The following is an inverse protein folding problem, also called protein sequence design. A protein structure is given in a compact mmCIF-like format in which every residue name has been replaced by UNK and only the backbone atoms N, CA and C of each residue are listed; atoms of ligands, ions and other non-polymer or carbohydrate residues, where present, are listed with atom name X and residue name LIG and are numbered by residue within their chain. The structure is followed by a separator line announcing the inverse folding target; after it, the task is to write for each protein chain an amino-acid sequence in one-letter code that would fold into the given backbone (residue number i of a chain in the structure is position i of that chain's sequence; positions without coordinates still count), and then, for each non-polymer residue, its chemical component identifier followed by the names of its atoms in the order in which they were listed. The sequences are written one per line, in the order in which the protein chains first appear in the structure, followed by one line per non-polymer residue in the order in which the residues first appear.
data_IF_539455267493
#
_entry.id   IF_539455267493
#
_cell.length_a   1.000
_cell.length_b   1.000
_cell.length_c   1.000
_cell.angle_alpha   90.00
_cell.angle_beta   90.00
_cell.angle_gamma   90.00
#
_symmetry.space_group_name_H-M   'P 1'
#
loop_
_entity.id
_entity.type
_entity.pdbx_description
1 polymer ?
#
# COMPACT_ATOMS: atom_id res chain seq x y z
N UNK A 1 -10.72 9.93 -13.38
CA UNK A 1 -9.74 11.17 -13.10
C UNK A 1 -9.36 11.66 -11.55
N UNK A 2 -10.44 10.91 -10.81
CA UNK A 2 -10.29 11.73 -9.52
C UNK A 2 -8.75 10.87 -8.16
N UNK A 3 -8.96 9.58 -9.21
CA UNK A 3 -8.20 8.77 -8.41
C UNK A 3 -6.45 8.59 -8.74
N UNK A 4 -6.86 9.40 -10.14
CA UNK A 4 -5.47 9.33 -10.88
C UNK A 4 -4.79 10.92 -10.18
N UNK A 5 -5.20 11.25 -9.56
CA UNK A 5 -5.10 12.59 -8.83
C UNK A 5 -4.44 12.09 -7.04
N UNK A 6 -5.53 11.54 -6.83
CA UNK A 6 -5.21 11.42 -5.59
C UNK A 6 -4.10 10.45 -5.17
N UNK A 7 -4.14 9.66 -6.35
CA UNK A 7 -2.52 8.76 -6.65
C UNK A 7 -1.30 9.79 -6.95
N UNK A 8 -1.56 10.73 -7.09
CA UNK A 8 -0.53 11.88 -7.56
C UNK A 8 -0.66 13.60 -6.26
N UNK A 9 -1.78 13.39 -5.24
CA UNK A 9 -1.51 14.76 -4.73
C UNK A 9 -0.72 14.94 -3.82
N UNK A 10 -0.79 16.40 -4.32
CA UNK A 10 0.19 17.67 -3.94
C UNK A 10 0.99 18.25 -5.58
N UNK A 11 0.73 17.05 -6.32
CA UNK A 11 1.47 16.77 -7.78
C UNK A 11 0.59 17.53 -9.03
N UNK A 12 0.89 18.30 -9.58
CA UNK A 12 0.72 18.80 -11.12
C UNK A 12 0.81 17.19 -12.00
N UNK A 13 -1.04 17.16 -12.11
CA UNK A 13 -0.92 15.61 -13.26
C UNK A 13 -1.29 16.82 -14.80
N UNK A 14 -0.35 15.83 -15.96
CA UNK A 14 -0.70 16.66 -17.24
C UNK A 14 -2.01 16.42 -17.80
N UNK A 15 -2.75 17.12 -17.95
CA UNK A 15 -4.27 17.30 -19.05
C UNK A 15 -4.14 15.72 -20.10
N UNK A 16 -3.03 16.00 -20.89
CA UNK A 16 -2.97 14.51 -21.66
C UNK A 16 -3.34 13.07 -20.92
N UNK A 17 -2.52 13.06 -19.96
CA UNK A 17 -2.53 12.16 -19.22
C UNK A 17 -4.22 11.91 -18.30
N UNK A 18 -4.68 12.49 -18.00
CA UNK A 18 -5.73 12.76 -17.60
C UNK A 18 -6.81 12.46 -18.91
N UNK A 19 -6.62 12.84 -20.09
CA UNK A 19 -7.51 12.47 -21.04
C UNK A 19 -7.65 10.77 -21.75
N UNK A 20 -5.84 10.65 -22.00
CA UNK A 20 -5.77 9.29 -22.39
C UNK A 20 -6.34 8.13 -21.41
N UNK A 21 -6.22 8.63 -19.89
CA UNK A 21 -6.56 7.54 -18.70
C UNK A 21 -8.24 7.34 -18.58
N UNK A 22 -9.10 8.16 -18.98
CA UNK A 22 -10.48 8.65 -19.27
C UNK A 22 -10.82 8.35 -20.65
N UNK A 23 -10.53 8.75 -22.02
CA UNK A 23 -11.15 9.03 -22.80
C UNK A 23 -10.19 8.62 -24.11
N UNK A 24 -9.71 7.46 -23.90
CA UNK A 24 -8.74 7.14 -24.92
C UNK A 24 -9.18 6.98 -26.08
N UNK A 25 -10.65 6.49 -26.28
CA UNK A 25 -11.01 6.33 -27.76
C UNK A 25 -11.84 7.51 -27.98
N UNK A 26 -11.87 8.70 -27.74
CA UNK A 26 -12.36 9.77 -28.12
C UNK A 26 -11.69 11.25 -28.98
N UNK A 27 -12.30 11.73 -29.64
CA UNK A 27 -11.88 12.94 -30.18
C UNK A 27 -11.06 13.98 -29.44
N UNK A 28 -9.96 14.49 -29.58
CA UNK A 28 -9.01 15.57 -28.92
C UNK A 28 -10.49 16.52 -28.29
N UNK A 29 -10.65 17.43 -29.21
CA UNK A 29 -11.93 18.77 -28.91
C UNK A 29 -12.91 17.97 -27.93
N UNK A 30 -13.56 16.78 -28.42
CA UNK A 30 -14.64 16.39 -26.81
C UNK A 30 -13.70 15.84 -25.82
N UNK A 31 -12.75 15.26 -25.60
CA UNK A 31 -12.31 15.26 -24.80
C UNK A 31 -11.87 16.25 -23.83
N UNK A 32 -11.18 17.18 -24.65
CA UNK A 32 -10.89 18.40 -23.64
C UNK A 32 -11.92 19.40 -23.35
N UNK A 33 -13.49 18.94 -23.56
CA UNK A 33 -14.50 19.69 -23.09
C UNK A 33 -14.95 19.11 -21.63
N UNK A 34 -14.92 17.36 -21.74
CA UNK A 34 -15.29 16.34 -21.22
C UNK A 34 -14.29 16.89 -19.86
N UNK A 35 -12.76 16.67 -20.00
CA UNK A 35 -12.03 17.19 -18.64
C UNK A 35 -12.68 17.90 -18.29
N UNK A 36 -13.11 19.37 -18.31
CA UNK A 36 -13.24 20.72 -17.74
C UNK A 36 -14.60 19.91 -17.31
N UNK A 37 -15.54 19.54 -17.98
CA UNK A 37 -16.92 19.30 -16.79
C UNK A 37 -16.77 18.29 -15.63
N UNK A 38 -15.88 17.12 -15.82
CA UNK A 38 -15.19 16.73 -14.85
C UNK A 38 -14.72 17.27 -13.89
N UNK A 39 -14.05 18.26 -14.46
CA UNK A 39 -12.89 18.96 -13.17
C UNK A 39 -14.35 19.73 -12.70
N UNK A 40 -14.93 20.63 -13.01
CA UNK A 40 -16.22 21.54 -12.50
C UNK A 40 -16.66 20.84 -11.58
N UNK A 41 -17.31 19.80 -12.14
CA UNK A 41 -18.11 18.31 -10.63
C UNK A 41 -17.38 18.21 -9.87
N UNK A 42 -16.12 17.87 -10.19
CA UNK A 42 -15.49 16.99 -9.03
C UNK A 42 -14.96 18.41 -7.33
N UNK A 43 -14.40 20.11 -8.03
CA UNK A 43 -14.81 21.23 -7.07
C UNK A 43 -15.85 21.48 -6.61
N UNK A 44 -17.07 20.98 -7.15
CA UNK A 44 -18.48 21.13 -6.63
C UNK A 44 -18.65 20.14 -5.56
N UNK A 45 -18.21 19.05 -5.89
CA UNK A 45 -18.43 18.23 -4.40
C UNK A 45 -17.40 18.35 -3.59
N UNK A 46 -16.15 18.99 -3.52
CA UNK A 46 -15.03 18.94 -2.71
C UNK A 46 -15.54 20.86 -1.87
N UNK A 47 -16.12 21.20 -2.76
CA UNK A 47 -17.16 22.47 -2.12
C UNK A 47 -17.90 22.09 -1.19
N UNK A 48 -18.87 21.05 -1.66
CA UNK A 48 -20.09 21.04 -0.33
C UNK A 48 -19.02 20.00 0.66
N UNK A 49 -18.06 19.89 0.79
CA UNK A 49 -17.49 19.17 2.47
C UNK A 49 -16.30 20.61 3.03
N UNK A 50 -16.32 21.49 2.19
CA UNK A 50 -15.83 22.73 2.70
C UNK A 50 -14.37 22.96 2.20
N UNK A 51 -14.09 22.51 1.38
CA UNK A 51 -12.44 22.82 -0.05
C UNK A 51 -12.99 22.77 -1.02
N UNK A 52 -13.39 24.13 -1.73
CA UNK A 52 -13.65 24.71 -2.94
C UNK A 52 -12.42 24.34 -4.16
N UNK A 53 -11.13 24.41 -3.56
CA UNK A 53 -10.07 24.97 -3.94
C UNK A 53 -8.89 23.51 -4.16
N UNK A 54 -9.60 22.52 -3.49
CA UNK A 54 -9.13 21.11 -3.40
C UNK A 54 -8.29 20.97 -4.59
N UNK A 55 -8.83 21.83 -5.90
CA UNK A 55 -8.59 20.85 -7.29
C UNK A 55 -8.06 22.29 -8.38
N UNK A 56 -6.86 22.69 -8.53
CA UNK A 56 -6.02 23.24 -8.92
C UNK A 56 -6.07 23.03 -10.18
N UNK A 57 -5.84 24.23 -10.97
CA UNK A 57 -5.63 24.48 -12.28
C UNK A 57 -4.04 24.76 -12.61
N UNK A 58 -3.38 24.30 -12.89
CA UNK A 58 -1.81 24.62 -12.80
C UNK A 58 -1.55 24.32 -14.35
N UNK A 59 -0.24 25.25 -14.66
CA UNK A 59 0.25 25.13 -15.84
C UNK A 59 0.63 23.89 -16.92
N UNK A 60 -0.23 23.52 -17.72
CA UNK A 60 -0.50 22.39 -18.10
C UNK A 60 -1.14 21.23 -17.50
N UNK A 61 -2.35 21.01 -16.55
CA UNK A 61 -2.83 20.50 -16.21
C UNK A 61 -3.27 20.65 -14.76
N UNK A 62 -3.92 19.52 -14.00
CA UNK A 62 -4.58 19.88 -12.84
C UNK A 62 -3.61 19.31 -11.10
N UNK A 63 -3.79 19.82 -10.21
CA UNK A 63 -3.10 18.97 -8.92
C UNK A 63 -4.45 19.33 -8.01
N UNK A 64 -4.34 17.97 -7.34
CA UNK A 64 -5.20 17.91 -6.26
C UNK A 64 -4.08 18.19 -4.91
N UNK A 65 -4.65 19.50 -4.52
CA UNK A 65 -4.12 20.42 -3.77
C UNK A 65 -4.51 20.17 -2.22
N UNK A 66 -4.37 18.35 -1.82
CA UNK A 66 -4.67 17.86 -0.41
C UNK A 66 -2.70 17.79 -0.02
N UNK A 67 -2.73 17.70 1.35
CA UNK A 67 -1.35 16.91 1.78
C UNK A 67 -1.45 15.41 1.70
N UNK A 68 -0.51 14.68 0.99
CA UNK A 68 -0.55 13.33 0.42
C UNK A 68 -0.90 12.58 1.80
N UNK A 69 -0.83 12.66 2.85
CA UNK A 69 -1.35 11.88 3.68
C UNK A 69 -2.67 12.09 4.60
N UNK A 70 -3.57 12.71 3.97
CA UNK A 70 -4.99 12.93 3.87
C UNK A 70 -5.10 11.85 2.61
N UNK A 71 -4.64 10.91 1.77
CA UNK A 71 -5.11 9.97 1.11
C UNK A 71 -4.21 8.71 1.64
N UNK A 72 -5.14 7.82 2.24
CA UNK A 72 -5.47 6.26 2.29
C UNK A 72 -3.78 5.73 2.14
N UNK A 73 -3.66 5.55 1.05
CA UNK A 73 -2.37 5.09 0.07
C UNK A 73 -1.19 6.03 0.29
N UNK A 74 -0.71 7.21 0.40
CA UNK A 74 0.19 7.74 0.73
C UNK A 74 0.43 7.33 2.41
N UNK A 75 -0.25 7.40 3.02
CA UNK A 75 -0.51 7.20 4.37
C UNK A 75 -0.29 5.77 4.72
N UNK A 76 -0.54 4.93 4.17
CA UNK A 76 -0.16 3.42 4.10
C UNK A 76 1.40 2.91 3.54
N UNK A 77 1.98 3.58 2.68
CA UNK A 77 3.41 3.87 2.37
C UNK A 77 4.38 4.12 3.23
N UNK A 78 3.54 5.76 3.74
CA UNK A 78 4.61 6.14 4.82
C UNK A 78 4.73 5.45 6.18
N UNK A 79 4.06 4.71 6.64
CA UNK A 79 3.49 3.79 7.79
C UNK A 79 4.70 2.76 7.89
N UNK A 80 4.22 1.83 6.18
CA UNK A 80 5.40 0.57 6.49
C UNK A 80 6.36 0.94 5.95
N UNK A 81 7.12 2.46 5.32
CA UNK A 81 8.39 2.57 5.58
C UNK A 81 8.88 3.20 6.92
N UNK A 82 8.21 3.90 7.68
CA UNK A 82 8.57 3.56 8.84
C UNK A 82 8.57 2.21 9.82
N UNK A 83 7.63 2.00 9.67
CA UNK A 83 7.59 0.54 10.44
C UNK A 83 8.87 -0.45 10.06
N UNK A 84 9.47 -0.87 8.72
CA UNK A 84 10.33 -1.24 8.43
C UNK A 84 11.56 -0.54 9.14
N UNK A 85 11.82 0.45 9.24
CA UNK A 85 13.03 1.32 9.79
C UNK A 85 12.97 1.24 11.19
N UNK A 86 11.82 1.39 11.93
CA UNK A 86 11.81 1.05 13.07
C UNK A 86 12.30 -0.68 13.58
N UNK A 87 11.87 -1.54 12.78
CA UNK A 87 12.04 -3.10 12.67
C UNK A 87 13.94 -3.23 12.92
N UNK A 88 14.21 -2.70 11.86
CA UNK A 88 15.92 -2.28 11.91
C UNK A 88 16.24 -1.62 12.60
N UNK A 89 15.87 -0.95 13.62
CA UNK A 89 16.28 -0.46 14.83
C UNK A 89 16.44 -1.32 15.72
N UNK A 90 15.13 -2.41 15.72
CA UNK A 90 14.95 -3.42 16.85
C UNK A 90 14.05 -2.61 17.55
N UNK A 91 13.35 -1.65 17.21
CA UNK A 91 12.06 -0.88 17.98
C UNK A 91 11.17 -1.72 17.82
N UNK A 92 11.05 -3.42 18.30
CA UNK A 92 9.88 -4.21 17.78
C UNK A 92 8.53 -3.55 18.13
N UNK A 93 8.02 -3.35 19.16
CA UNK A 93 6.91 -2.63 19.63
C UNK A 93 6.11 -1.24 18.62
N UNK A 94 7.11 -0.37 18.38
CA UNK A 94 6.63 0.81 17.43
C UNK A 94 6.68 0.34 16.06
N UNK A 95 7.38 -1.02 15.27
CA UNK A 95 7.27 -1.52 14.12
C UNK A 95 5.65 -2.26 14.33
N UNK A 96 5.94 -2.34 15.49
CA UNK A 96 4.14 -3.82 15.35
C UNK A 96 2.97 -2.37 15.32
N UNK A 97 3.49 -1.45 15.78
CA UNK A 97 2.37 -0.40 15.67
C UNK A 97 2.10 0.26 14.65
N UNK A 98 3.20 0.39 13.72
CA UNK A 98 3.02 0.81 12.72
C UNK A 98 2.72 0.04 11.44
N UNK A 99 3.01 -0.72 11.37
CA UNK A 99 2.64 -2.16 10.67
C UNK A 99 1.09 -1.95 11.02
N UNK A 100 0.36 -2.08 11.78
CA UNK A 100 -1.31 -2.20 11.89
C UNK A 100 -2.18 -1.19 11.80
N UNK A 101 -1.83 0.34 11.90
CA UNK A 101 -1.89 1.35 11.65
C UNK A 101 -1.35 1.42 9.80
N UNK A 102 -0.63 0.55 9.72
CA UNK A 102 -0.81 0.86 7.92
C UNK A 102 -1.80 0.07 7.65
N UNK A 103 -1.90 -1.36 7.85
CA UNK A 103 -2.75 -2.04 7.51
C UNK A 103 -4.56 -2.08 7.95
N UNK A 104 -4.65 -1.52 8.72
CA UNK A 104 -5.77 -0.52 9.31
C UNK A 104 -6.62 0.24 8.38
N UNK A 105 -5.65 1.09 7.40
CA UNK A 105 -6.23 1.97 6.31
C UNK A 105 -6.91 1.04 5.14
N UNK A 106 -6.41 -0.03 4.96
CA UNK A 106 -7.26 -0.73 4.00
C UNK A 106 -8.58 -1.22 4.89
N UNK A 107 -9.30 -1.13 3.51
CA UNK A 107 -11.15 -1.40 3.94
C UNK A 107 -11.50 -2.47 2.92
N UNK A 108 -10.48 -3.01 1.97
CA UNK A 108 -11.03 -4.00 1.14
C UNK A 108 -9.88 -4.33 0.10
N UNK A 109 -9.84 -4.87 -1.16
CA UNK A 109 -9.68 -5.07 -2.12
C UNK A 109 -8.98 -3.22 -3.04
N UNK A 110 -7.45 -3.08 -3.24
CA UNK A 110 -7.23 -1.18 -3.92
C UNK A 110 -8.17 -1.67 -5.22
N UNK A 111 -9.03 0.10 -4.58
CA UNK A 111 -9.92 0.12 -5.90
C UNK A 111 -11.58 -0.29 -6.14
N UNK A 112 -11.42 -1.69 -5.39
CA UNK A 112 -12.69 -2.29 -5.70
C UNK A 112 -14.05 -1.72 -6.13
N UNK A 113 -14.36 -0.53 -5.79
CA UNK A 113 -15.26 0.24 -6.67
C UNK A 113 -15.21 0.59 -7.94
N UNK A 114 -13.87 0.74 -8.56
CA UNK A 114 -13.85 1.19 -10.12
C UNK A 114 -13.69 -0.32 -10.99
N UNK A 115 -14.19 -1.50 -10.66
CA UNK A 115 -14.33 -2.59 -11.48
C UNK A 115 -15.32 -2.69 -12.32
N UNK A 116 -15.89 -1.57 -12.78
CA UNK A 116 -17.29 -1.62 -13.49
C UNK A 116 -17.28 -1.49 -14.45
N UNK A 117 -17.75 -1.95 -15.69
CA UNK A 117 -17.22 -1.63 -17.03
C UNK A 117 -17.10 -0.79 -18.28
N UNK A 118 -15.89 0.54 -17.19
CA UNK A 118 -15.73 1.82 -17.91
C UNK A 118 -14.09 1.77 -18.14
N UNK A 119 -14.04 0.70 -19.05
CA UNK A 119 -12.63 0.17 -20.05
C UNK A 119 -12.13 1.19 -20.17
N UNK A 120 -10.93 1.72 -19.99
CA UNK A 120 -9.95 3.05 -20.48
C UNK A 120 -8.43 2.88 -19.14
N UNK A 121 -8.27 1.99 -17.98
CA UNK A 121 -7.89 2.40 -17.26
C UNK A 121 -7.02 1.59 -16.73
N UNK A 122 -6.13 0.79 -18.02
CA UNK A 122 -4.93 0.04 -17.87
C UNK A 122 -4.48 0.34 -16.46
N UNK A 123 -3.84 1.57 -16.74
CA UNK A 123 -2.72 2.18 -15.40
C UNK A 123 -3.44 2.31 -13.99
N UNK A 124 -4.49 2.32 -13.95
CA UNK A 124 -5.46 2.12 -12.93
C UNK A 124 -5.90 0.80 -12.52
N UNK A 125 -5.84 -0.06 -13.12
CA UNK A 125 -5.74 -1.42 -12.95
C UNK A 125 -4.57 -2.28 -12.55
N UNK A 126 -3.47 -1.69 -13.23
CA UNK A 126 -2.04 -2.10 -12.80
C UNK A 126 -1.62 -1.64 -11.27
N UNK A 127 -2.32 0.15 -10.75
CA UNK A 127 -1.65 0.31 -9.63
C UNK A 127 -2.74 -0.18 -8.74
N UNK A 128 -3.98 -1.00 -8.68
CA UNK A 128 -4.61 -1.63 -7.82
C UNK A 128 -4.07 -2.65 -7.67
N UNK A 129 -3.15 -3.59 -8.54
CA UNK A 129 -2.49 -4.80 -8.52
C UNK A 129 -1.08 -4.56 -7.81
N UNK A 130 -0.46 -3.31 -8.07
CA UNK A 130 0.65 -2.69 -7.58
C UNK A 130 0.52 -3.00 -5.76
N UNK A 131 -0.79 -2.02 -5.65
CA UNK A 131 -1.02 -1.64 -4.41
C UNK A 131 -1.23 -2.72 -3.55
N UNK A 132 -2.03 -3.62 -4.26
CA UNK A 132 -2.29 -5.56 -3.22
C UNK A 132 -1.18 -5.70 -2.94
N UNK A 133 -0.43 -6.17 -4.34
CA UNK A 133 0.78 -6.69 -3.78
C UNK A 133 1.71 -6.22 -2.78
N UNK A 134 1.78 -4.83 -2.67
CA UNK A 134 2.33 -3.84 -1.86
C UNK A 134 1.54 -4.50 -0.39
N UNK A 135 0.29 -4.17 -0.15
CA UNK A 135 -0.65 -4.42 0.72
C UNK A 135 -0.03 -5.90 1.68
N UNK A 136 -0.50 -7.19 0.58
CA UNK A 136 0.73 -8.61 1.11
C UNK A 136 1.97 -8.40 1.38
N UNK A 137 2.74 -7.62 1.20
CA UNK A 137 4.32 -7.56 1.18
C UNK A 137 4.42 -6.98 2.55
N UNK A 138 3.38 -6.25 3.16
CA UNK A 138 3.23 -5.42 4.43
C UNK A 138 2.79 -6.43 5.18
N UNK A 139 2.08 -7.32 4.92
CA UNK A 139 1.20 -8.51 5.42
C UNK A 139 2.40 -9.64 6.19
N UNK A 140 2.87 -9.77 5.41
CA UNK A 140 4.20 -10.69 5.28
C UNK A 140 5.21 -10.60 6.07
N UNK A 141 5.81 -8.79 6.22
CA UNK A 141 6.82 -8.25 6.98
C UNK A 141 6.34 -8.04 8.35
N UNK A 142 4.82 -8.09 8.58
CA UNK A 142 4.29 -7.92 9.91
C UNK A 142 4.41 -8.78 10.78
N UNK A 143 3.88 -10.64 9.62
CA UNK A 143 3.86 -11.64 10.13
C UNK A 143 5.38 -11.99 10.85
N UNK A 144 6.52 -11.36 9.91
CA UNK A 144 7.85 -12.34 10.62
C UNK A 144 7.95 -11.18 11.48
N UNK A 145 7.70 -10.01 11.65
CA UNK A 145 8.03 -9.63 13.32
C UNK A 145 7.05 -10.15 14.74
N UNK A 146 6.22 -10.56 14.12
CA UNK A 146 4.95 -11.14 15.16
C UNK A 146 6.20 -12.66 15.64
N UNK A 147 6.36 -13.20 14.49
CA UNK A 147 6.94 -14.90 14.64
C UNK A 147 8.23 -14.66 15.26
N UNK A 148 8.72 -13.45 14.86
CA UNK A 148 10.23 -12.76 15.77
C UNK A 148 9.95 -12.97 17.59
N UNK A 149 8.87 -12.28 17.65
CA UNK A 149 7.94 -11.51 18.94
C UNK A 149 7.38 -13.46 19.58
N UNK A 150 7.10 -13.96 18.88
CA UNK A 150 6.53 -15.46 19.53
C UNK A 150 5.33 -15.13 19.73
N UNK A 151 5.00 -14.55 18.73
CA UNK A 151 3.15 -14.40 18.74
C UNK A 151 2.43 -16.23 17.49
N UNK A 152 2.98 -16.95 17.69
CA UNK A 152 2.99 -17.96 16.70
C UNK A 152 1.45 -18.80 16.60
N UNK A 153 1.17 -18.40 18.42
CA UNK A 153 -0.54 -19.10 17.78
C UNK A 153 -1.69 -18.27 17.44
N UNK A 154 -1.87 -17.13 17.68
CA UNK A 154 -2.82 -16.22 17.18
C UNK A 154 -2.51 -16.02 15.77
N UNK A 155 -0.75 -15.79 15.17
CA UNK A 155 -0.66 -16.05 13.88
C UNK A 155 -0.82 -16.85 12.96
N UNK A 156 -0.67 -18.28 13.46
CA UNK A 156 -0.99 -19.14 12.20
C UNK A 156 -2.39 -19.65 12.14
N UNK A 157 -3.52 -18.89 12.22
CA UNK A 157 -4.73 -18.66 11.71
C UNK A 157 -4.95 -17.81 10.48
N UNK A 158 -4.11 -16.31 10.57
CA UNK A 158 -4.15 -15.38 9.71
C UNK A 158 -3.51 -16.21 8.83
N UNK A 159 -2.00 -16.53 8.72
CA UNK A 159 -1.35 -17.38 7.86
C UNK A 159 -2.03 -18.53 6.92
N UNK A 160 -2.76 -18.93 7.93
CA UNK A 160 -3.30 -19.97 6.80
C UNK A 160 -4.38 -19.48 6.02
N UNK A 161 -5.56 -18.69 6.05
CA UNK A 161 -5.90 -17.94 5.86
C UNK A 161 -5.11 -17.29 4.07
N UNK A 162 -4.53 -16.20 4.86
CA UNK A 162 -3.35 -15.73 3.72
C UNK A 162 -2.83 -17.11 2.59
N UNK A 163 -2.54 -18.19 2.80
CA UNK A 163 -2.04 -18.74 2.04
C UNK A 163 -2.83 -19.20 1.07
N UNK A 164 -4.14 -19.71 2.05
CA UNK A 164 -5.72 -20.05 0.78
C UNK A 164 -5.76 -18.89 -0.14
N UNK A 165 -5.91 -17.88 0.15
CA UNK A 165 -5.96 -16.76 -0.65
C UNK A 165 -5.56 -16.22 -1.54
N UNK A 166 -3.51 -16.90 -1.21
CA UNK A 166 -2.89 -16.63 -2.22
C UNK A 166 -1.79 -17.71 -2.15
N UNK A 167 -2.25 -18.51 -2.76
CA UNK A 167 -1.19 -20.26 -2.95
C UNK A 167 -0.31 -20.03 -3.67
N UNK A 168 0.41 -18.80 -4.47
CA UNK A 168 1.48 -18.76 -5.23
C UNK A 168 2.52 -18.05 -4.55
N UNK A 169 2.37 -17.92 -3.16
CA UNK A 169 3.30 -16.88 -2.38
C UNK A 169 3.79 -17.96 -1.20
N UNK A 170 5.07 -17.69 -1.62
CA UNK A 170 5.73 -18.95 -1.32
C UNK A 170 6.08 -18.49 0.51
N UNK A 171 6.73 -17.16 1.08
CA UNK A 171 6.69 -16.79 2.25
C UNK A 171 5.29 -17.10 3.13
N UNK A 172 4.39 -16.86 2.94
CA UNK A 172 3.66 -16.72 4.18
C UNK A 172 3.42 -18.41 4.29
N UNK A 173 3.58 -19.10 3.15
CA UNK A 173 3.43 -20.77 3.59
C UNK A 173 4.67 -21.14 4.41
N UNK A 174 6.17 -20.61 4.02
CA UNK A 174 6.67 -21.08 4.75
C UNK A 174 6.72 -19.99 6.60
N UNK A 175 6.01 -18.77 6.45
CA UNK A 175 5.68 -18.52 7.73
C UNK A 175 4.79 -19.38 8.36
N UNK A 176 3.46 -19.89 7.89
CA UNK A 176 2.45 -20.68 8.32
C UNK A 176 3.39 -21.92 8.92
N UNK A 177 4.62 -22.89 8.01
CA UNK A 177 5.18 -23.94 8.57
C UNK A 177 5.67 -23.17 9.93
N UNK A 178 6.68 -22.60 10.09
CA UNK A 178 7.40 -22.03 11.17
C UNK A 178 6.26 -21.73 12.26
N UNK A 179 5.32 -21.48 12.30
CA UNK A 179 4.25 -20.85 13.41
C UNK A 179 3.73 -22.52 13.98
N UNK A 180 3.24 -23.41 13.50
CA UNK A 180 3.31 -24.58 13.65
C UNK A 180 4.12 -25.39 14.05
N UNK A 181 5.10 -25.39 13.67
CA UNK A 181 6.59 -25.99 13.98
C UNK A 181 6.52 -25.80 15.83
N UNK A 182 6.81 -24.22 15.81
CA UNK A 182 6.73 -23.79 16.83
C UNK A 182 5.39 -24.04 17.99
N UNK A 183 4.68 -24.40 17.64
CA UNK A 183 2.85 -24.82 17.96
C UNK A 183 3.51 -26.71 19.08
N UNK A 184 3.86 -26.82 18.12
CA UNK A 184 4.27 -28.51 18.38
C UNK A 184 5.38 -28.71 19.35
N UNK A 185 6.33 -27.66 18.84
CA UNK A 185 7.61 -28.05 20.54
C UNK A 185 7.50 -27.18 21.70
N UNK A 186 6.73 -26.89 22.50
CA UNK A 186 6.75 -26.01 23.31
C UNK A 186 7.85 -25.78 24.33
N UNK A 187 8.87 -27.24 24.39
CA UNK A 187 10.21 -27.32 24.99
C UNK A 187 11.00 -26.21 24.95
N UNK A 188 11.43 -25.81 23.41
CA UNK A 188 12.99 -24.44 23.40
C UNK A 188 12.63 -23.10 23.43
N UNK A 189 11.44 -22.86 23.47
CA UNK A 189 11.26 -21.35 24.22
C UNK A 189 11.19 -20.79 25.81
N UNK A 190 12.06 -22.03 26.16
CA UNK A 190 12.12 -21.23 28.18
C UNK A 190 13.70 -21.21 28.29
N UNK A 191 14.34 -21.12 27.14
CA UNK A 191 15.79 -20.95 27.98
C UNK A 191 17.03 -19.98 26.97
N UNK A 192 16.27 -18.84 27.19
CA UNK A 192 16.93 -17.57 26.56
C UNK A 192 16.59 -16.04 27.79
N UNK A 193 16.89 -16.24 28.91
CA UNK A 193 17.12 -15.12 29.97
C UNK A 193 18.31 -15.14 30.00
N UNK A 194 18.74 -14.23 29.21
CA UNK A 194 20.49 -14.08 29.20
C UNK A 194 21.01 -13.34 28.07
N UNK A 195 20.91 -11.71 28.20
CA UNK A 195 21.54 -10.29 27.78
C UNK A 195 23.05 -10.74 27.48
N UNK A 196 23.19 -10.92 26.34
CA UNK A 196 24.41 -10.57 26.23
C UNK A 196 24.84 -10.51 24.70
N UNK A 197 24.82 -9.56 23.75
CA UNK A 197 25.82 -9.02 22.68
C UNK A 197 26.20 -9.97 21.57
N UNK A 198 25.26 -9.79 20.55
CA UNK A 198 25.59 -9.98 19.10
C UNK A 198 26.69 -11.16 18.10
N UNK A 199 25.87 -11.99 17.68
CA UNK A 199 25.91 -12.53 16.63
C UNK A 199 24.72 -12.85 15.22
N UNK A 200 25.08 -11.70 14.36
CA UNK A 200 23.24 -11.90 13.79
C UNK A 200 24.61 -13.02 12.66
N UNK A 201 23.54 -14.48 12.14
CA UNK A 201 23.77 -15.06 11.42
C UNK A 201 23.58 -14.13 10.17
N UNK A 202 24.41 -13.73 9.19
CA UNK A 202 23.83 -13.40 7.13
C UNK A 202 22.56 -14.39 6.72
N UNK A 203 22.06 -13.77 6.13
CA UNK A 203 21.91 -14.48 4.53
C UNK A 203 20.07 -14.48 4.83
N UNK A 204 19.55 -13.57 3.72
CA UNK A 204 18.35 -14.06 2.73
C UNK A 204 16.78 -13.95 3.52
N UNK A 205 16.58 -12.43 3.33
CA UNK A 205 16.07 -11.58 2.40
C UNK A 205 16.23 -10.13 2.88
N UNK A 206 17.16 -9.20 2.58
CA UNK A 206 16.97 -8.30 2.60
C UNK A 206 16.07 -7.79 1.15
N UNK A 207 14.63 -7.48 1.64
CA UNK A 207 13.75 -7.44 0.58
C UNK A 207 12.85 -5.84 0.77
N UNK A 208 13.42 -5.20 1.89
CA UNK A 208 12.81 -4.18 2.54
C UNK A 208 12.66 -3.07 1.43
N UNK A 209 13.71 -3.18 0.76
CA UNK A 209 13.89 -1.59 -0.01
C UNK A 209 13.95 -1.40 -1.76
N UNK A 210 13.84 -2.89 -2.22
CA UNK A 210 13.23 -3.03 -3.90
C UNK A 210 12.08 -2.79 -3.79
N UNK A 211 10.74 -3.26 -2.88
CA UNK A 211 9.29 -2.93 -3.31
C UNK A 211 9.20 -1.33 -3.29
N UNK A 212 10.06 -0.66 -2.78
CA UNK A 212 9.95 1.02 -2.25
C UNK A 212 10.47 1.71 -3.26
N UNK A 213 11.44 0.74 -4.35
CA UNK A 213 12.20 1.72 -4.94
C UNK A 213 12.41 2.14 -6.32
N UNK A 214 10.76 1.62 -6.89
CA UNK A 214 10.42 1.80 -8.53
C UNK A 214 10.63 3.52 -8.98
N UNK A 215 11.17 3.96 -9.49
CA UNK A 215 11.14 5.28 -9.66
C UNK A 215 9.79 5.44 -10.67
N UNK A 216 9.64 6.66 -10.06
CA UNK A 216 8.17 7.68 -10.93
C UNK A 216 9.44 8.49 -11.82
N UNK A 217 9.62 8.07 -13.03
CA UNK A 217 10.29 8.40 -13.98
C UNK A 217 9.42 8.47 -14.92
N UNK A 218 8.98 9.98 -15.14
CA UNK A 218 8.54 10.81 -16.27
C UNK A 218 7.20 10.72 -16.72
#
# INVERSE_FOLDING_TARGET
MLVRLALNAGQAVPAELLLSDVWASSSAVTAAKQLHIVVSKLREAFATHGDAEAIETVPGGYRLAIERDHVDVHAFVRLSRQACAARAEGATATADALFRGALELWRGPALAELDAPWAGLEAVRLEAERLEAERLAVREDHAELRLAAGDHRALAGDLAVHVREHPLRERPTAQLMLALHHLDDPGRGRMGGGAQHADAPGGVLDDCQDVLALPREG
#
